data_IF_800905706065
#
_entry.id   IF_800905706065
#
_cell.length_a   1.000
_cell.length_b   1.000
_cell.length_c   1.000
_cell.angle_alpha   90.00
_cell.angle_beta   90.00
_cell.angle_gamma   90.00
#
_symmetry.space_group_name_H-M   'P 1'
#
loop_
_entity.id
_entity.type
_entity.pdbx_description
1 polymer ?
#
# COMPACT_ATOMS: atom_id res chain seq x y z
N UNK A 1 8.16 -5.73 6.85
CA UNK A 1 6.75 -5.60 7.57
C UNK A 1 5.95 -6.80 6.96
N UNK A 2 5.36 -8.02 7.77
CA UNK A 2 4.56 -8.88 6.92
C UNK A 2 3.41 -7.88 6.43
N UNK A 3 2.19 -8.70 5.61
CA UNK A 3 0.86 -8.07 5.19
C UNK A 3 -0.01 -7.78 6.42
N UNK A 4 -0.23 -8.10 7.41
CA UNK A 4 -0.81 -8.61 8.94
C UNK A 4 -0.29 -6.72 9.52
N UNK A 5 0.97 -6.78 9.40
CA UNK A 5 1.84 -5.36 10.33
C UNK A 5 1.70 -4.48 9.85
N UNK A 6 1.26 -4.53 8.07
CA UNK A 6 0.94 -3.08 7.22
C UNK A 6 -0.27 -2.64 7.39
N UNK A 7 -1.54 -3.66 7.69
CA UNK A 7 -2.73 -3.63 7.99
C UNK A 7 -3.09 -2.67 9.76
N UNK A 8 -2.14 -2.88 10.42
CA UNK A 8 -2.02 -2.22 11.27
C UNK A 8 -1.55 -1.14 11.62
N UNK A 9 -0.90 -0.82 10.28
CA UNK A 9 0.27 0.50 10.88
C UNK A 9 -0.34 1.50 9.31
N UNK A 10 -0.86 1.02 8.46
CA UNK A 10 -1.81 2.13 7.41
C UNK A 10 -3.16 1.63 7.25
N UNK A 11 -3.52 2.85 6.13
CA UNK A 11 -5.40 2.33 6.25
C UNK A 11 -5.18 0.84 4.79
N UNK A 12 -4.58 -0.09 4.32
CA UNK A 12 -4.49 -0.90 4.00
C UNK A 12 -4.25 -2.38 4.38
N UNK A 13 -5.52 -3.16 4.32
CA UNK A 13 -5.79 -4.29 4.84
C UNK A 13 -5.11 -5.77 4.14
N UNK A 14 -4.24 -6.53 5.22
CA UNK A 14 -3.58 -7.44 4.26
C UNK A 14 -4.66 -8.46 2.91
N UNK A 15 -5.14 -8.69 3.41
CA UNK A 15 -6.31 -8.92 1.71
C UNK A 15 -6.65 -7.88 0.66
N UNK A 16 -6.59 -7.16 0.90
CA UNK A 16 -6.33 -5.88 -0.26
C UNK A 16 -4.69 -5.88 -0.53
N UNK A 17 -3.74 -5.83 0.23
CA UNK A 17 -2.22 -5.92 -0.25
C UNK A 17 -1.95 -7.28 -0.99
N UNK A 18 -3.31 -8.82 -0.93
CA UNK A 18 -2.76 -9.70 -1.51
C UNK A 18 -3.76 -9.29 -3.09
N UNK A 19 -5.01 -9.01 -3.20
CA UNK A 19 -5.37 -9.15 -4.50
C UNK A 19 -4.35 -7.98 -5.27
N UNK A 20 -3.95 -6.82 -4.76
CA UNK A 20 -2.83 -6.45 -5.79
C UNK A 20 -2.04 -7.01 -6.19
N UNK A 21 -0.58 -7.78 -5.27
CA UNK A 21 -0.42 -8.54 -5.97
C UNK A 21 -0.32 -9.55 -6.90
N UNK A 22 -1.76 -10.14 -6.66
CA UNK A 22 -2.21 -11.01 -7.74
C UNK A 22 -2.37 -10.32 -9.22
N UNK A 23 -2.79 -9.34 -8.65
CA UNK A 23 -3.09 -8.56 -10.04
C UNK A 23 -1.66 -7.81 -10.60
N UNK A 24 -0.56 -7.78 -10.15
CA UNK A 24 0.54 -6.89 -10.31
C UNK A 24 0.42 -5.88 -10.12
N UNK A 25 -0.17 -5.24 -9.17
CA UNK A 25 -0.04 -3.48 -8.81
C UNK A 25 0.48 -3.49 -7.46
N UNK A 26 -0.01 -2.13 -7.06
CA UNK A 26 0.31 -1.88 -5.26
C UNK A 26 1.71 -1.77 -5.15
N UNK A 27 2.55 -1.66 -3.94
CA UNK A 27 3.90 -1.22 -3.16
C UNK A 27 4.34 -2.46 -3.45
N UNK A 28 5.97 -2.60 -3.59
CA UNK A 28 6.87 -3.15 -3.90
C UNK A 28 6.84 -3.67 -2.72
N UNK A 29 7.01 -5.50 -3.37
CA UNK A 29 7.11 -6.49 -1.80
C UNK A 29 8.39 -7.25 -2.00
N UNK A 30 9.13 -7.45 -1.03
CA UNK A 30 9.91 -8.62 -1.01
C UNK A 30 9.23 -10.06 -0.77
N UNK A 31 10.07 -11.07 -1.59
CA UNK A 31 9.56 -12.35 -1.67
C UNK A 31 10.68 -13.12 -0.99
N UNK A 32 10.33 -13.62 0.27
CA UNK A 32 11.37 -14.83 0.88
C UNK A 32 10.75 -16.17 0.38
N UNK A 33 10.85 -17.29 0.05
CA UNK A 33 9.75 -18.27 0.01
C UNK A 33 8.59 -17.80 0.15
N UNK A 34 7.88 -18.67 1.42
CA UNK A 34 6.43 -18.28 1.28
C UNK A 34 6.64 -16.87 2.31
N UNK A 35 7.03 -15.84 2.34
CA UNK A 35 7.10 -15.04 3.30
C UNK A 35 7.02 -13.74 2.22
N UNK A 36 6.38 -12.99 2.54
CA UNK A 36 6.04 -11.34 2.03
C UNK A 36 5.93 -10.26 2.60
N UNK A 37 6.97 -9.86 2.44
CA UNK A 37 7.61 -8.43 3.57
C UNK A 37 7.53 -7.26 2.57
N UNK A 38 7.36 -6.29 2.97
CA UNK A 38 6.82 -4.83 2.67
C UNK A 38 8.06 -4.31 3.12
N UNK A 39 8.57 -2.96 2.63
CA UNK A 39 9.30 -1.98 3.28
C UNK A 39 8.26 -0.80 3.49
N UNK A 40 8.72 -0.12 4.85
CA UNK A 40 7.92 1.10 5.07
C UNK A 40 7.73 2.10 3.87
N UNK A 41 8.88 2.66 3.60
CA UNK A 41 9.19 3.48 2.15
C UNK A 41 8.16 3.40 0.83
N UNK A 42 8.31 1.87 0.62
CA UNK A 42 7.56 1.36 -0.76
C UNK A 42 6.40 1.28 -0.61
N UNK A 43 5.68 1.53 0.78
CA UNK A 43 4.37 1.82 1.21
C UNK A 43 3.72 3.21 1.13
N UNK A 44 4.30 4.09 1.57
CA UNK A 44 4.75 5.40 1.83
C UNK A 44 4.46 6.15 0.53
N UNK A 45 5.54 5.69 -0.87
CA UNK A 45 5.92 6.19 -1.80
C UNK A 45 4.23 5.29 -2.80
N UNK A 46 4.29 4.36 -2.37
CA UNK A 46 2.57 3.96 -3.30
C UNK A 46 1.57 4.72 -2.65
N UNK A 47 1.47 5.20 -1.42
CA UNK A 47 0.47 5.78 -1.20
C UNK A 47 0.11 7.06 -1.65
N UNK A 48 1.45 7.88 -1.47
CA UNK A 48 1.63 9.52 -1.47
C UNK A 48 1.51 9.38 -3.03
N UNK A 49 2.06 8.20 -4.02
CA UNK A 49 1.81 8.34 -5.63
C UNK A 49 0.57 8.38 -6.24
N UNK A 50 -0.61 7.70 -5.47
CA UNK A 50 -2.15 7.59 -5.75
C UNK A 50 -2.53 9.06 -4.83
N UNK A 51 -1.88 9.98 -4.12
CA UNK A 51 -2.42 11.14 -3.61
C UNK A 51 -2.63 11.97 -4.81
N UNK A 52 -3.71 12.42 -4.98
CA UNK A 52 -3.99 13.91 -6.20
C UNK A 52 -4.69 14.60 -5.23
N UNK A 53 -3.65 15.80 -4.95
CA UNK A 53 -4.75 17.21 -4.48
C UNK A 53 -5.90 17.38 -5.04
N UNK A 54 -6.58 17.29 -3.84
CA UNK A 54 -8.10 17.44 -4.43
C UNK A 54 -8.16 19.14 -4.24
N UNK A 55 -7.99 19.82 -5.23
CA UNK A 55 -8.38 21.09 -4.88
C UNK A 55 -9.46 21.29 -3.89
N UNK A 56 -9.86 22.13 -3.13
CA UNK A 56 -10.87 22.65 -2.15
C UNK A 56 -11.76 23.44 -2.99
N UNK A 57 -12.66 22.59 -3.69
CA UNK A 57 -14.06 23.98 -4.18
C UNK A 57 -14.42 24.50 -3.47
N UNK A 58 -13.98 25.71 -3.21
CA UNK A 58 -14.74 26.79 -2.12
C UNK A 58 -15.70 27.01 -3.25
N UNK A 59 -16.60 26.51 -2.81
CA UNK A 59 -18.53 27.18 -3.53
C UNK A 59 -18.59 28.38 -2.75
N UNK A 60 -18.54 29.71 -3.56
CA UNK A 60 -19.46 30.86 -3.24
C UNK A 60 -20.58 30.63 -2.52
#
# INVERSE_FOLDING_TARGET
MRPRAVEQRYPITANHLAQMRYRGTGPRFIRRGHLIIYRAVDIEQWLMGGMVETAEVVSP
#
